data_IF_456894788969
#
_entry.id   IF_456894788969
#
_cell.length_a   1.000
_cell.length_b   1.000
_cell.length_c   1.000
_cell.angle_alpha   90.00
_cell.angle_beta   90.00
_cell.angle_gamma   90.00
#
_symmetry.space_group_name_H-M   'P 1'
#
loop_
_entity.id
_entity.type
_entity.pdbx_description
1 polymer ?
#
# COMPACT_ATOMS: atom_id res chain seq x y z
N UNK A 1 -1.45 -26.23 -38.80
CA UNK A 1 -1.86 -25.10 -37.40
C UNK A 1 -1.69 -24.27 -38.01
N UNK A 2 -3.14 -23.48 -37.70
CA UNK A 2 -3.57 -22.33 -38.58
C UNK A 2 -3.07 -21.38 -38.28
N UNK A 3 -3.58 -20.31 -39.12
CA UNK A 3 -2.30 -18.92 -38.41
C UNK A 3 -2.56 -18.44 -37.50
N UNK A 4 -4.04 -18.24 -36.84
CA UNK A 4 -4.63 -17.69 -35.76
C UNK A 4 -3.55 -18.25 -34.68
N UNK A 5 -3.55 -19.56 -34.81
CA UNK A 5 -3.11 -20.28 -33.73
C UNK A 5 -1.66 -19.87 -33.69
N UNK A 6 -0.85 -19.60 -34.49
CA UNK A 6 0.33 -19.46 -34.76
C UNK A 6 0.68 -17.72 -33.94
N UNK A 7 -0.65 -16.77 -33.72
CA UNK A 7 -0.44 -15.65 -33.57
C UNK A 7 -0.88 -15.48 -32.38
N UNK A 8 -1.52 -16.53 -31.62
CA UNK A 8 -2.53 -16.36 -30.34
C UNK A 8 -1.07 -17.16 -29.50
N UNK A 9 0.01 -18.46 -30.33
CA UNK A 9 0.88 -18.99 -29.02
C UNK A 9 2.18 -18.07 -29.00
N UNK A 10 2.57 -16.23 -30.06
CA UNK A 10 3.47 -15.78 -29.78
C UNK A 10 2.86 -14.42 -28.90
N UNK A 11 1.92 -14.27 -28.94
CA UNK A 11 0.50 -13.57 -27.71
C UNK A 11 1.42 -14.30 -26.48
N UNK A 12 1.14 -15.11 -26.04
CA UNK A 12 1.28 -15.99 -24.73
C UNK A 12 2.55 -16.01 -24.85
N UNK A 13 3.25 -15.64 -25.44
CA UNK A 13 5.11 -16.28 -25.41
C UNK A 13 5.73 -14.88 -24.85
N UNK A 14 5.02 -14.05 -25.56
CA UNK A 14 5.19 -12.22 -25.64
C UNK A 14 4.73 -12.07 -23.63
N UNK A 15 3.37 -12.07 -23.44
CA UNK A 15 2.88 -12.10 -22.08
C UNK A 15 3.31 -12.80 -20.98
N UNK A 16 4.08 -13.95 -21.08
CA UNK A 16 4.64 -14.53 -20.69
C UNK A 16 5.88 -14.12 -20.10
N UNK A 17 6.75 -14.02 -21.23
CA UNK A 17 8.38 -13.05 -21.35
C UNK A 17 7.82 -11.67 -20.39
N UNK A 18 7.11 -11.11 -21.11
CA UNK A 18 6.72 -9.26 -20.03
C UNK A 18 6.83 -9.83 -18.45
N UNK A 19 5.80 -10.86 -18.29
CA UNK A 19 5.17 -11.24 -16.60
C UNK A 19 6.75 -11.84 -16.31
N UNK A 20 7.38 -12.24 -16.69
CA UNK A 20 9.02 -12.87 -16.32
C UNK A 20 9.81 -11.82 -15.69
N UNK A 21 10.41 -10.99 -16.96
CA UNK A 21 10.74 -9.64 -16.69
C UNK A 21 10.12 -8.58 -15.39
N UNK A 22 8.93 -8.74 -15.05
CA UNK A 22 7.77 -7.83 -14.45
C UNK A 22 8.36 -8.01 -12.95
N UNK A 23 8.60 -9.93 -12.69
CA UNK A 23 8.83 -10.41 -11.36
C UNK A 23 9.78 -9.95 -10.96
N UNK A 24 11.40 -9.73 -11.82
CA UNK A 24 12.50 -9.26 -11.58
C UNK A 24 12.63 -7.98 -11.20
N UNK A 25 11.69 -6.66 -11.52
CA UNK A 25 11.60 -5.49 -11.74
C UNK A 25 10.83 -4.97 -10.36
N UNK A 26 9.69 -5.47 -9.64
CA UNK A 26 8.55 -4.98 -9.17
C UNK A 26 8.70 -6.02 -7.62
N UNK A 27 8.91 -7.56 -7.92
CA UNK A 27 8.99 -8.31 -6.66
C UNK A 27 10.02 -8.74 -6.36
N UNK A 28 10.93 -8.37 -6.82
CA UNK A 28 12.52 -8.98 -5.98
C UNK A 28 12.71 -8.27 -5.12
N UNK A 29 12.34 -8.99 -3.47
CA UNK A 29 12.66 -8.99 -2.21
C UNK A 29 14.14 -8.20 -2.04
N UNK A 30 14.15 -6.97 -1.42
CA UNK A 30 15.41 -7.10 -1.11
C UNK A 30 16.10 -7.53 0.41
N UNK A 31 17.32 -7.39 0.65
CA UNK A 31 17.62 -7.38 2.06
C UNK A 31 17.14 -7.00 3.48
N UNK A 32 16.58 -5.98 3.05
CA UNK A 32 16.02 -4.67 4.41
C UNK A 32 14.94 -5.37 3.93
N UNK A 33 13.90 -6.18 4.02
CA UNK A 33 12.51 -6.40 3.97
C UNK A 33 11.07 -5.68 3.71
N UNK A 34 12.24 -5.19 2.11
CA UNK A 34 11.14 -4.24 1.54
C UNK A 34 11.17 -4.49 -0.25
N UNK A 35 10.21 -4.80 -0.80
CA UNK A 35 10.03 -5.40 -2.07
C UNK A 35 10.26 -4.14 -3.21
N UNK A 36 11.70 -4.66 -3.75
CA UNK A 36 12.44 -3.55 -4.56
C UNK A 36 12.99 -2.14 -4.39
N UNK A 37 14.30 -1.74 -4.27
CA UNK A 37 15.28 -0.66 -4.18
C UNK A 37 15.02 0.59 -5.25
N UNK A 38 14.68 -0.48 -6.83
CA UNK A 38 14.91 0.43 -7.66
C UNK A 38 14.05 1.21 -8.14
N UNK A 39 13.83 2.55 -7.53
CA UNK A 39 12.96 3.63 -8.25
C UNK A 39 11.85 3.58 -6.83
N UNK A 40 12.24 3.23 -5.68
CA UNK A 40 11.91 3.98 -4.58
C UNK A 40 10.98 5.38 -4.57
N UNK A 41 9.85 5.07 -4.33
CA UNK A 41 8.76 6.45 -4.50
C UNK A 41 8.90 7.34 -3.14
N UNK A 42 9.53 8.55 -3.09
CA UNK A 42 9.68 9.59 -1.87
C UNK A 42 8.68 10.73 -1.49
N UNK A 43 7.99 11.00 -0.97
CA UNK A 43 7.42 12.29 -0.49
C UNK A 43 7.76 12.71 1.03
N UNK A 44 7.16 14.09 1.26
CA UNK A 44 8.07 14.34 2.68
C UNK A 44 7.25 15.33 3.10
N UNK A 45 6.92 15.91 4.13
CA UNK A 45 6.37 17.03 5.05
C UNK A 45 6.89 17.74 5.62
N UNK A 46 6.33 18.82 6.04
CA UNK A 46 6.93 19.57 7.56
C UNK A 46 7.87 20.71 7.37
N UNK A 47 9.26 20.63 7.56
CA UNK A 47 10.59 21.04 7.59
C UNK A 47 11.33 20.56 6.54
N UNK A 48 11.70 20.94 5.56
CA UNK A 48 12.53 20.65 4.54
C UNK A 48 14.22 19.72 4.66
N UNK A 49 13.87 18.40 4.57
CA UNK A 49 15.09 17.78 4.56
C UNK A 49 16.75 18.33 4.45
N UNK A 50 16.86 19.27 3.58
CA UNK A 50 17.87 20.40 3.43
C UNK A 50 18.63 21.51 3.92
N UNK A 51 17.51 21.86 4.70
CA UNK A 51 17.30 23.35 5.68
C UNK A 51 18.00 22.89 7.15
N UNK A 52 18.21 21.95 7.62
CA UNK A 52 19.10 22.09 9.18
C UNK A 52 20.35 20.71 8.50
N UNK A 53 20.82 20.28 7.98
CA UNK A 53 21.91 19.78 7.55
C UNK A 53 23.10 20.35 8.54
N UNK A 54 23.38 21.67 8.80
CA UNK A 54 24.38 22.43 9.35
C UNK A 54 23.52 23.15 10.87
N UNK A 55 22.36 22.68 11.37
CA UNK A 55 21.79 22.77 12.70
C UNK A 55 22.35 22.05 13.64
N UNK A 56 23.48 21.94 13.83
CA UNK A 56 23.73 21.75 15.30
C UNK A 56 23.36 22.09 16.62
N UNK A 57 22.54 21.33 16.96
CA UNK A 57 21.76 22.08 18.35
C UNK A 57 20.33 22.52 18.45
N UNK A 58 19.65 22.05 17.44
CA UNK A 58 18.05 22.14 17.78
C UNK A 58 17.36 21.21 17.77
N UNK A 59 16.65 21.38 18.58
CA UNK A 59 15.08 20.41 19.02
C UNK A 59 14.48 19.97 17.55
N UNK A 60 14.41 18.51 17.72
CA UNK A 60 14.19 17.97 16.00
C UNK A 60 12.95 16.81 16.44
N UNK A 61 12.13 16.94 15.93
CA UNK A 61 11.73 15.25 15.32
C UNK A 61 12.11 14.97 13.88
N UNK A 62 12.11 14.03 13.55
CA UNK A 62 12.52 12.94 12.55
C UNK A 62 11.46 11.95 12.23
N UNK A 63 10.36 11.59 11.23
CA UNK A 63 9.52 10.81 11.50
C UNK A 63 10.28 10.05 9.89
N UNK A 64 9.71 8.74 10.09
CA UNK A 64 9.85 8.23 8.29
C UNK A 64 8.83 7.07 8.68
N UNK A 65 7.98 6.61 7.36
CA UNK A 65 6.95 6.55 6.68
C UNK A 65 7.41 4.92 6.07
N UNK A 66 7.49 4.32 6.06
CA UNK A 66 7.66 2.75 5.04
C UNK A 66 6.90 1.78 5.31
N UNK A 67 6.78 0.93 3.73
CA UNK A 67 5.66 -0.33 4.10
C UNK A 67 7.00 -1.28 4.15
N UNK A 68 6.34 -2.84 5.02
CA UNK A 68 7.17 -4.12 4.61
C UNK A 68 6.37 -4.90 3.21
N UNK A 69 6.97 -5.89 3.58
CA UNK A 69 6.47 -6.62 2.43
C UNK A 69 5.40 -7.33 2.23
N UNK A 70 4.21 -6.92 3.24
CA UNK A 70 3.08 -7.73 3.55
C UNK A 70 1.74 -6.39 3.45
N UNK A 71 2.54 -5.24 3.06
CA UNK A 71 1.70 -4.00 2.37
C UNK A 71 1.31 -3.48 3.74
N UNK A 72 1.69 -3.61 4.62
CA UNK A 72 1.66 -2.76 6.10
C UNK A 72 2.59 -1.52 6.28
N UNK A 73 1.99 -0.17 6.36
CA UNK A 73 2.37 1.05 6.92
C UNK A 73 3.60 0.97 8.06
N UNK A 74 4.62 1.40 8.08
CA UNK A 74 5.20 0.97 9.02
C UNK A 74 5.56 2.87 9.89
N UNK A 75 5.69 2.93 10.91
CA UNK A 75 6.21 4.49 11.29
C UNK A 75 7.47 4.23 12.05
N UNK A 76 8.27 4.58 11.75
CA UNK A 76 10.02 5.00 12.64
C UNK A 76 10.34 6.08 12.62
N UNK A 77 11.28 6.42 13.65
CA UNK A 77 11.87 7.99 13.55
C UNK A 77 13.32 7.99 14.92
N UNK A 78 13.10 9.34 14.62
CA UNK A 78 14.00 9.60 15.61
C UNK A 78 13.92 11.35 16.46
N UNK A 79 14.09 11.28 17.56
CA UNK A 79 13.99 12.30 18.58
C UNK A 79 15.24 13.17 18.98
N UNK A 80 16.07 14.53 18.71
CA UNK A 80 17.04 15.18 19.10
C UNK A 80 16.16 16.09 20.26
N UNK A 81 16.68 16.25 21.09
CA UNK A 81 16.38 17.44 22.10
C UNK A 81 17.62 18.40 22.51
N UNK A 82 17.70 19.60 21.95
CA UNK A 82 18.87 20.17 22.40
C UNK A 82 19.20 20.59 24.44
N UNK A 83 20.77 20.78 24.73
CA UNK A 83 20.67 20.23 26.13
C UNK A 83 19.52 21.41 26.96
N UNK A 84 19.10 22.92 26.40
CA UNK A 84 18.33 23.82 27.12
C UNK A 84 17.05 23.02 27.49
N UNK A 85 16.19 22.44 25.81
CA UNK A 85 15.08 21.87 26.47
C UNK A 85 15.16 20.59 27.13
N UNK A 86 15.95 20.14 27.01
CA UNK A 86 16.25 18.42 28.01
C UNK A 86 16.67 19.24 29.64
N UNK A 87 17.04 20.16 30.08
CA UNK A 87 17.16 20.61 31.41
C UNK A 87 16.17 21.38 31.52
N UNK A 88 15.06 22.62 31.32
CA UNK A 88 14.14 23.01 30.96
C UNK A 88 13.09 22.10 31.48
N UNK A 89 12.58 20.92 31.10
CA UNK A 89 12.14 20.08 31.03
C UNK A 89 12.53 19.08 32.30
N UNK A 90 13.23 18.87 32.53
CA UNK A 90 14.03 17.87 33.21
C UNK A 90 13.80 16.33 32.96
N UNK A 91 13.99 16.35 31.33
CA UNK A 91 13.89 14.91 30.56
C UNK A 91 14.72 13.98 31.07
N UNK A 92 15.22 14.13 32.26
CA UNK A 92 15.88 12.74 32.56
C UNK A 92 14.99 11.82 33.73
N UNK A 93 14.28 12.94 34.48
CA UNK A 93 12.62 12.67 35.05
C UNK A 93 11.28 12.20 34.48
N UNK A 94 11.00 13.08 33.61
CA UNK A 94 9.79 13.05 32.81
C UNK A 94 9.75 12.72 31.63
N UNK A 95 9.14 11.20 31.33
CA UNK A 95 9.51 10.38 29.85
C UNK A 95 8.83 11.24 29.06
N UNK A 96 9.60 11.56 28.00
CA UNK A 96 9.04 11.79 26.50
C UNK A 96 8.08 11.34 26.13
N UNK A 97 7.19 11.69 25.37
CA UNK A 97 5.95 10.67 24.83
C UNK A 97 5.53 11.61 23.31
N UNK A 98 5.25 10.98 22.44
CA UNK A 98 5.02 11.43 21.06
C UNK A 98 3.08 10.89 20.89
N UNK A 99 2.68 11.57 20.62
CA UNK A 99 0.89 11.59 20.19
C UNK A 99 0.83 11.88 18.90
N UNK A 100 0.08 11.03 17.91
CA UNK A 100 -0.06 11.58 16.80
C UNK A 100 -1.59 11.94 16.32
N UNK A 101 -1.98 13.70 16.30
CA UNK A 101 -3.49 14.05 16.75
C UNK A 101 -3.55 14.03 15.08
N UNK A 102 -4.89 12.94 15.05
CA UNK A 102 -5.64 13.03 13.23
C UNK A 102 -5.75 13.97 12.91
N UNK A 103 -5.52 14.12 11.35
CA UNK A 103 -6.15 15.34 10.47
C UNK A 103 -7.71 14.54 10.10
N UNK A 104 -8.44 15.61 9.88
CA UNK A 104 -9.60 15.60 9.54
C UNK A 104 -9.64 14.57 8.12
N UNK A 105 -10.26 13.45 7.82
CA UNK A 105 -10.06 13.01 6.78
C UNK A 105 -11.71 13.28 5.83
N UNK A 106 -12.88 13.41 6.42
CA UNK A 106 -14.04 13.59 6.05
C UNK A 106 -14.61 15.08 6.78
N UNK A 107 -15.19 15.77 5.84
CA UNK A 107 -16.17 16.79 6.16
C UNK A 107 -17.03 16.37 6.93
N UNK A 108 -17.80 15.40 7.29
CA UNK A 108 -18.73 15.05 7.89
C UNK A 108 -18.10 13.82 9.21
N UNK A 109 -17.38 13.61 9.38
CA UNK A 109 -16.75 12.89 10.32
C UNK A 109 -15.75 13.44 11.36
N UNK A 110 -15.81 13.74 12.29
CA UNK A 110 -14.30 14.39 13.41
C UNK A 110 -13.56 12.74 13.90
N UNK A 111 -12.00 13.18 13.33
CA UNK A 111 -11.45 12.68 13.48
C UNK A 111 -10.62 11.95 15.18
N UNK A 112 -11.43 10.94 15.57
CA UNK A 112 -11.21 10.87 17.38
C UNK A 112 -10.17 10.11 17.69
N UNK A 113 -9.06 9.34 16.83
CA UNK A 113 -8.22 8.22 17.35
C UNK A 113 -6.41 8.89 17.46
N UNK A 114 -6.59 9.13 18.71
CA UNK A 114 -5.19 9.65 18.82
C UNK A 114 -4.12 8.54 18.82
N UNK A 115 -3.34 8.23 17.58
CA UNK A 115 -2.04 7.34 18.69
C UNK A 115 -1.02 7.70 18.84
N UNK A 116 -0.85 6.89 19.96
CA UNK A 116 0.69 7.54 20.88
C UNK A 116 1.67 6.46 20.33
N UNK A 117 2.44 7.45 20.12
CA UNK A 117 4.67 6.16 19.71
C UNK A 117 4.97 6.32 20.84
N UNK A 118 5.93 5.47 21.16
CA UNK A 118 6.70 4.93 21.81
C UNK A 118 8.06 5.48 21.62
N UNK A 119 8.73 6.00 22.49
CA UNK A 119 9.78 6.99 22.05
C UNK A 119 10.93 6.14 22.91
N UNK A 120 12.07 5.38 22.58
CA UNK A 120 12.37 4.72 23.54
C UNK A 120 13.49 5.84 24.68
N UNK A 121 14.16 5.75 25.54
CA UNK A 121 14.95 5.95 26.63
C UNK A 121 16.28 7.11 26.08
N UNK A 122 15.79 8.36 26.16
CA UNK A 122 17.12 9.41 25.99
C UNK A 122 18.15 9.00 26.37
N UNK A 123 18.86 9.19 25.12
CA UNK A 123 20.55 8.77 25.25
C UNK A 123 21.26 10.59 25.17
N UNK A 124 21.67 10.53 26.03
CA UNK A 124 22.97 11.69 26.41
C UNK A 124 24.46 11.53 25.88
N UNK A 125 24.24 12.16 24.26
CA UNK A 125 25.87 12.06 24.19
C UNK A 125 26.45 13.53 24.45
N UNK A 126 27.39 13.23 25.95
CA UNK A 126 28.23 13.75 26.30
C UNK A 126 29.44 14.51 25.46
N UNK A 127 29.80 13.42 24.25
CA UNK A 127 30.95 13.73 23.76
C UNK A 127 30.85 14.21 22.30
N UNK A 128 29.19 14.44 21.90
CA UNK A 128 28.85 15.37 20.95
C UNK A 128 29.06 16.84 20.96
N UNK A 129 29.54 17.43 20.12
CA UNK A 129 29.85 19.06 19.58
C UNK A 129 29.05 19.74 19.95
N UNK A 130 27.24 18.91 20.00
CA UNK A 130 26.44 19.98 20.55
C UNK A 130 25.63 19.93 21.79
N UNK A 131 26.01 19.03 22.48
CA UNK A 131 25.78 18.32 23.88
C UNK A 131 23.92 17.90 23.68
N UNK A 132 23.73 17.40 22.83
CA UNK A 132 22.28 16.92 22.82
C UNK A 132 21.84 15.59 23.23
N UNK A 133 20.58 15.29 23.32
CA UNK A 133 19.90 14.07 24.48
C UNK A 133 19.38 13.70 22.35
N UNK A 134 19.06 12.24 22.10
CA UNK A 134 18.96 11.72 21.24
C UNK A 134 18.33 10.68 21.54
N UNK A 135 16.63 10.06 20.95
CA UNK A 135 16.30 9.09 21.01
C UNK A 135 14.97 8.43 20.30
N UNK A 136 15.44 7.34 19.47
CA UNK A 136 14.60 6.87 18.68
C UNK A 136 12.92 6.59 18.81
N UNK A 137 12.28 6.64 17.71
CA UNK A 137 10.96 6.07 18.01
C UNK A 137 11.04 4.44 18.09
N UNK A 138 10.38 3.75 18.60
CA UNK A 138 9.65 2.26 18.46
C UNK A 138 9.13 2.14 17.19
N UNK A 139 9.47 1.53 16.63
CA UNK A 139 9.06 1.34 14.97
C UNK A 139 7.36 0.44 15.37
N UNK A 140 6.83 0.84 14.87
CA UNK A 140 5.19 0.37 15.27
C UNK A 140 4.12 0.33 13.28
N UNK A 141 3.33 -0.56 13.38
CA UNK A 141 2.32 -0.40 12.52
C UNK A 141 1.97 0.63 12.34
N UNK A 142 1.18 1.24 11.61
CA UNK A 142 -0.11 2.84 11.70
C UNK A 142 -1.29 2.47 10.90
N UNK A 143 -2.34 3.10 11.33
CA UNK A 143 -3.49 3.16 10.67
C UNK A 143 -3.67 3.94 9.39
N UNK A 144 -3.99 3.18 8.42
CA UNK A 144 -4.13 3.79 7.08
C UNK A 144 -5.51 3.79 6.96
N UNK A 145 -6.21 5.52 6.68
CA UNK A 145 -7.53 5.45 5.97
C UNK A 145 -7.64 5.29 4.36
N UNK A 146 -8.60 3.90 4.01
CA UNK A 146 -8.44 3.99 3.05
C UNK A 146 -9.81 2.55 2.65
N UNK A 147 -9.71 2.49 1.27
CA UNK A 147 -10.86 1.39 0.91
C UNK A 147 -9.44 0.28 0.19
N UNK A 148 -9.23 -0.88 0.74
CA UNK A 148 -8.41 -2.26 0.14
C UNK A 148 -9.58 -2.34 -0.73
N UNK A 149 -10.52 -2.95 -0.69
CA UNK A 149 -11.14 -3.63 -1.70
C UNK A 149 -11.86 -2.84 -2.87
N UNK A 150 -10.87 -1.67 -3.34
CA UNK A 150 -10.97 -1.19 -4.55
C UNK A 150 -9.79 -1.44 -5.64
N UNK A 151 -8.75 -2.59 -4.51
CA UNK A 151 -7.77 -3.16 -5.59
C UNK A 151 -7.90 -3.59 -7.12
N UNK A 152 -6.90 -2.76 -7.98
CA UNK A 152 -5.70 -2.54 -7.41
C UNK A 152 -5.59 -0.84 -7.72
N UNK A 153 -6.58 -0.46 -7.76
CA UNK A 153 -6.73 1.20 -7.47
C UNK A 153 -7.03 1.56 -6.24
N UNK A 154 -6.75 0.92 -5.04
CA UNK A 154 -6.93 1.60 -3.71
C UNK A 154 -6.02 2.39 -3.42
N UNK A 155 -6.45 3.37 -2.54
CA UNK A 155 -5.64 4.27 -2.34
C UNK A 155 -5.91 4.47 -0.57
N UNK A 156 -5.15 4.70 -0.25
CA UNK A 156 -5.02 5.05 1.39
C UNK A 156 -4.04 6.61 1.88
N UNK A 157 -4.73 6.81 2.91
CA UNK A 157 -4.52 8.08 3.48
C UNK A 157 -3.77 8.19 5.14
N UNK A 158 -3.27 9.15 4.65
CA UNK A 158 -2.35 9.14 6.26
C UNK A 158 -2.06 10.64 6.95
N UNK A 159 -3.03 11.19 7.39
CA UNK A 159 -3.22 12.44 8.15
C UNK A 159 -2.78 12.80 9.21
N UNK A 160 -2.20 13.45 9.72
CA UNK A 160 -1.54 13.81 11.37
C UNK A 160 -0.79 14.89 11.47
N UNK A 161 -1.21 15.17 12.93
CA UNK A 161 -0.03 16.12 13.61
C UNK A 161 0.96 15.93 15.09
N UNK A 162 1.82 15.50 14.74
CA UNK A 162 2.44 14.70 15.76
C UNK A 162 2.68 15.94 16.90
N UNK A 163 2.61 15.77 18.14
CA UNK A 163 3.13 16.61 19.46
C UNK A 163 3.67 15.79 20.05
N UNK A 164 4.76 16.84 20.52
CA UNK A 164 5.41 15.86 21.42
C UNK A 164 5.29 16.36 22.78
N UNK A 165 4.89 15.84 23.94
CA UNK A 165 4.58 16.21 25.28
C UNK A 165 5.25 15.10 26.43
N UNK A 166 5.09 15.96 27.91
CA UNK A 166 5.68 15.19 28.65
C UNK A 166 4.69 15.60 29.56
N UNK A 167 4.53 14.26 30.91
CA UNK A 167 3.35 14.23 31.77
C UNK A 167 4.62 14.80 33.36
N UNK A 168 4.36 15.99 33.94
CA UNK A 168 4.81 16.53 35.26
C UNK A 168 4.32 16.42 36.34
N UNK A 169 3.94 15.59 36.70
CA UNK A 169 2.97 15.03 37.70
C UNK A 169 1.56 14.36 37.05
N UNK A 170 0.98 15.19 37.18
CA UNK A 170 -0.53 15.28 36.70
C UNK A 170 -1.35 16.50 35.41
N UNK A 171 0.17 16.93 35.18
CA UNK A 171 -0.22 18.01 34.61
C UNK A 171 0.69 17.40 32.89
N UNK A 172 -0.15 17.80 31.72
CA UNK A 172 0.43 17.50 30.38
C UNK A 172 0.83 18.20 29.67
N UNK A 173 2.05 18.66 29.49
CA UNK A 173 2.89 20.08 28.60
C UNK A 173 3.50 19.54 27.52
N UNK A 174 2.77 20.49 26.40
CA UNK A 174 3.15 20.16 24.95
C UNK A 174 3.85 20.71 24.45
N UNK A 175 4.75 19.90 24.01
CA UNK A 175 6.59 20.88 23.57
C UNK A 175 6.14 21.21 22.20
N UNK A 176 6.54 22.62 22.06
CA UNK A 176 6.55 23.03 20.73
C UNK A 176 8.42 23.05 19.97
N UNK A 177 8.04 22.08 19.08
CA UNK A 177 9.40 21.36 18.10
C UNK A 177 9.15 22.05 17.01
N UNK A 178 10.45 23.36 16.25
CA UNK A 178 9.77 23.88 15.01
C UNK A 178 10.45 23.05 14.28
N UNK A 179 11.08 21.88 13.99
CA UNK A 179 11.96 21.78 13.19
C UNK A 179 11.30 19.58 13.48
N UNK A 180 9.98 20.13 12.68
CA UNK A 180 9.49 18.58 12.58
C UNK A 180 9.71 18.14 11.14
N UNK A 181 10.33 17.12 10.46
CA UNK A 181 10.22 16.39 9.79
C UNK A 181 9.71 15.05 8.94
N UNK A 182 8.89 14.26 8.08
CA UNK A 182 8.28 13.58 7.74
C UNK A 182 8.73 12.90 6.69
N UNK A 183 9.46 12.26 5.99
CA UNK A 183 9.67 11.40 5.40
C UNK A 183 9.01 9.89 4.97
N UNK A 184 8.33 9.99 3.94
CA UNK A 184 7.53 8.36 3.69
C UNK A 184 7.94 8.11 1.99
N UNK A 185 8.95 6.85 2.31
CA UNK A 185 9.77 5.93 1.31
C UNK A 185 9.03 4.76 1.11
N UNK A 186 7.96 5.02 0.13
CA UNK A 186 7.51 3.69 -0.10
C UNK A 186 8.50 2.41 -0.79
N UNK A 187 7.73 1.42 -1.50
CA UNK A 187 8.45 0.21 -2.16
C UNK A 187 8.36 0.22 -3.63
N UNK A 188 8.13 -0.25 -4.59
CA UNK A 188 8.09 -0.50 -5.59
C UNK A 188 6.61 -0.44 -5.94
N UNK A 189 5.85 -0.89 -5.11
CA UNK A 189 4.35 -0.91 -5.61
C UNK A 189 3.71 0.08 -5.16
N UNK A 190 3.79 1.21 -4.38
CA UNK A 190 3.14 2.12 -3.68
C UNK A 190 3.69 3.75 -4.01
N UNK A 191 2.98 4.69 -4.62
CA UNK A 191 3.37 6.25 -4.72
C UNK A 191 2.46 6.79 -3.78
N UNK A 192 3.70 7.62 -2.15
CA UNK A 192 3.31 8.55 -1.63
C UNK A 192 3.54 9.86 -2.17
N UNK A 193 2.19 10.49 -2.21
CA UNK A 193 1.65 12.13 -2.80
C UNK A 193 1.50 12.62 -1.28
N UNK A 194 2.22 13.96 -1.04
CA UNK A 194 1.90 14.95 0.17
C UNK A 194 0.75 15.57 -0.57
N UNK A 195 -0.42 15.94 0.45
CA UNK A 195 -1.45 16.84 0.14
C UNK A 195 -0.71 18.09 0.98
N UNK A 196 -1.20 19.28 -0.08
CA UNK A 196 -0.74 20.69 0.51
C UNK A 196 -2.11 21.38 1.24
N UNK A 197 -3.46 20.65 0.97
CA UNK A 197 -4.48 21.67 1.78
C UNK A 197 -5.53 20.28 1.65
N UNK A 198 -6.26 21.16 3.14
CA UNK A 198 -7.55 19.98 3.18
C UNK A 198 -8.35 19.12 2.18
N UNK A 199 -8.57 20.36 1.23
CA UNK A 199 -9.44 19.96 0.09
C UNK A 199 -9.09 18.96 -0.77
N UNK A 200 -7.67 18.95 -0.64
CA UNK A 200 -6.87 17.73 -1.74
C UNK A 200 -6.20 16.74 -0.91
N UNK A 201 -6.27 16.77 0.45
CA UNK A 201 -6.39 15.84 1.27
C UNK A 201 -8.02 14.25 1.60
N UNK A 202 -8.77 15.50 1.53
CA UNK A 202 -10.10 14.62 1.62
C UNK A 202 -10.62 14.36 -0.05
N UNK A 203 -10.58 15.40 -0.76
CA UNK A 203 -10.74 14.77 -1.80
C UNK A 203 -12.23 14.69 -2.24
N UNK A 204 -12.60 14.90 -1.53
CA UNK A 204 -14.33 14.96 -1.25
C UNK A 204 -15.21 16.40 -2.15
N UNK A 205 -16.17 15.77 -3.09
CA UNK A 205 -16.74 17.08 -4.05
C UNK A 205 -17.91 17.28 -2.71
N UNK A 206 -17.97 18.26 -1.82
CA UNK A 206 -19.31 18.46 -1.36
C UNK A 206 -19.52 20.45 -0.98
N UNK A 207 -20.47 20.71 -0.51
CA UNK A 207 -20.42 22.00 -0.24
C UNK A 207 -20.50 21.99 1.01
N UNK A 208 -19.59 21.55 1.84
CA UNK A 208 -19.53 21.67 3.53
C UNK A 208 -17.78 22.48 2.78
N UNK A 209 -17.42 22.57 2.01
CA UNK A 209 -16.01 22.92 1.39
C UNK A 209 -15.99 24.28 1.62
N UNK A 210 -15.33 25.21 2.87
CA UNK A 210 -14.80 26.34 3.17
C UNK A 210 -13.66 27.35 2.73
N UNK A 211 -13.58 28.35 2.63
CA UNK A 211 -12.33 29.35 1.84
C UNK A 211 -11.14 28.56 2.87
N UNK A 212 -11.40 28.45 4.13
CA UNK A 212 -10.23 27.74 4.79
C UNK A 212 -9.91 26.63 4.58
N UNK A 213 -10.48 25.75 3.82
CA UNK A 213 -9.82 24.57 3.49
C UNK A 213 -9.09 24.41 2.71
N UNK A 214 -8.54 25.68 1.63
CA UNK A 214 -8.15 25.27 0.82
C UNK A 214 -6.41 26.01 1.22
N UNK A 215 -6.38 26.32 2.67
CA UNK A 215 -4.77 26.90 3.19
C UNK A 215 -4.28 25.78 3.37
N UNK A 216 -3.02 25.92 3.51
CA UNK A 216 -1.58 25.29 3.34
C UNK A 216 -2.03 24.47 4.58
N UNK A 217 -1.78 22.91 4.96
CA UNK A 217 -0.95 22.80 6.29
C UNK A 217 0.00 23.53 6.19
N UNK A 218 0.05 23.27 8.07
CA UNK A 218 1.05 23.73 9.08
C UNK A 218 2.51 23.05 8.89
N UNK A 219 3.75 23.52 9.15
CA UNK A 219 5.02 23.23 9.12
C UNK A 219 4.87 21.55 10.11
N UNK A 220 3.71 21.57 11.05
CA UNK A 220 3.89 20.75 11.95
C UNK A 220 2.64 19.89 11.30
N UNK A 221 1.96 20.14 10.36
CA UNK A 221 1.00 19.58 10.12
C UNK A 221 1.31 18.53 8.34
N UNK A 222 1.11 17.20 8.33
CA UNK A 222 1.38 16.16 7.92
C UNK A 222 0.17 15.19 6.76
N UNK A 223 -0.18 15.35 5.69
CA UNK A 223 -1.16 14.92 5.38
C UNK A 223 -0.40 13.97 3.60
N UNK A 224 -0.42 12.29 3.94
CA UNK A 224 -0.31 11.92 2.79
C UNK A 224 -1.58 11.08 1.86
N UNK A 225 -1.39 10.85 0.61
CA UNK A 225 -2.36 10.06 -0.09
C UNK A 225 -0.89 9.17 -0.67
N UNK A 226 -1.61 7.92 -0.58
CA UNK A 226 -0.59 6.77 -0.85
C UNK A 226 -1.51 5.81 -2.30
N UNK A 227 -0.69 5.46 -3.26
CA UNK A 227 -1.95 4.96 -4.17
C UNK A 227 -1.22 3.83 -5.27
N UNK A 228 -1.34 3.00 -5.67
CA UNK A 228 -0.30 1.70 -6.42
C UNK A 228 0.24 2.37 -7.24
N UNK A 229 1.44 2.34 -7.77
CA UNK A 229 2.07 2.92 -8.78
C UNK A 229 1.37 2.23 -10.28
N UNK A 230 1.59 2.95 -11.49
CA UNK A 230 1.27 2.75 -12.43
C UNK A 230 2.18 1.19 -13.27
N UNK A 231 3.39 1.35 -12.70
CA UNK A 231 4.00 -0.25 -13.13
C UNK A 231 3.37 -1.19 -12.43
N UNK A 232 2.70 -1.23 -11.26
CA UNK A 232 2.27 -2.50 -10.18
C UNK A 232 0.99 -2.52 -11.39
N UNK A 233 -0.12 -1.81 -11.50
CA UNK A 233 -1.37 -2.03 -12.37
C UNK A 233 -0.98 -2.18 -13.65
N UNK A 234 -0.11 -1.73 -14.26
CA UNK A 234 -0.24 -2.76 -15.63
C UNK A 234 0.40 -4.23 -15.31
N UNK A 235 1.23 -4.44 -14.12
CA UNK A 235 1.39 -5.94 -14.03
C UNK A 235 0.12 -6.71 -14.00
N UNK A 236 -1.08 -6.28 -12.82
CA UNK A 236 -2.35 -6.78 -12.61
C UNK A 236 -3.18 -7.02 -13.83
N UNK A 237 -3.02 -5.72 -14.65
CA UNK A 237 -3.76 -6.23 -15.74
C UNK A 237 -3.30 -7.29 -16.93
N UNK A 238 -1.72 -7.40 -17.14
CA UNK A 238 -1.07 -8.55 -17.98
C UNK A 238 -1.60 -10.12 -17.29
N UNK A 239 -1.22 -9.82 -15.57
CA UNK A 239 -1.99 -11.30 -14.93
C UNK A 239 -3.21 -11.43 -15.30
N UNK A 240 -4.56 -10.18 -15.53
CA UNK A 240 -5.69 -10.62 -15.74
C UNK A 240 -5.60 -11.12 -17.30
N UNK A 241 -4.24 -10.45 -18.39
CA UNK A 241 -4.55 -11.32 -19.69
C UNK A 241 -4.15 -12.56 -19.90
N UNK A 242 -3.18 -13.29 -19.16
CA UNK A 242 -2.92 -14.24 -18.91
C UNK A 242 -4.32 -15.43 -18.58
N UNK A 243 -5.59 -14.84 -17.75
CA UNK A 243 -6.24 -15.23 -17.22
C UNK A 243 -7.86 -15.54 -18.46
N UNK A 244 -7.03 -14.80 -19.72
CA UNK A 244 -7.82 -15.21 -20.69
C UNK A 244 -7.19 -16.49 -21.68
N UNK A 245 -6.40 -16.64 -21.43
CA UNK A 245 -5.69 -17.63 -22.16
C UNK A 245 -6.30 -19.28 -22.04
N UNK A 246 -6.26 -19.43 -20.83
CA UNK A 246 -7.72 -20.59 -20.54
C UNK A 246 -8.67 -20.73 -21.29
N UNK A 247 -9.64 -19.24 -21.56
CA UNK A 247 -10.75 -19.04 -21.89
C UNK A 247 -10.73 -19.37 -23.13
N UNK A 248 -9.89 -18.28 -24.10
CA UNK A 248 -9.49 -18.77 -25.81
C UNK A 248 -9.02 -20.58 -26.08
N UNK A 249 -8.24 -21.04 -24.89
CA UNK A 249 -8.51 -22.13 -25.54
C UNK A 249 -9.32 -23.82 -25.17
N UNK A 250 -10.92 -23.04 -24.33
CA UNK A 250 -11.64 -23.56 -24.38
C UNK A 250 -12.63 -23.32 -25.32
N UNK A 251 -12.52 -22.27 -26.21
CA UNK A 251 -13.22 -21.50 -27.00
C UNK A 251 -12.83 -22.50 -28.33
N UNK A 252 -11.25 -22.40 -28.37
CA UNK A 252 -10.77 -23.25 -29.50
C UNK A 252 -10.65 -24.86 -29.41
N UNK A 253 -10.84 -25.38 -28.39
CA UNK A 253 -10.51 -26.71 -28.29
C UNK A 253 -12.58 -27.62 -28.88
N UNK A 254 -12.30 -28.46 -29.27
CA UNK A 254 -13.69 -29.36 -29.65
C UNK A 254 -14.73 -30.48 -28.87
N UNK A 255 -13.32 -30.64 -27.67
CA UNK A 255 -13.19 -31.41 -26.97
C UNK A 255 -13.13 -30.90 -25.27
N UNK A 256 -14.29 -31.40 -24.40
CA UNK A 256 -14.13 -30.55 -23.08
C UNK A 256 -12.63 -31.45 -21.50
N UNK A 257 -11.61 -30.36 -22.10
CA UNK A 257 -10.31 -30.65 -21.36
C UNK A 257 -10.45 -30.39 -19.55
N UNK A 258 -8.59 -30.33 -19.24
CA UNK A 258 -8.74 -29.67 -17.91
C UNK A 258 -8.35 -28.40 -18.04
N UNK A 259 -9.27 -27.63 -18.73
CA UNK A 259 -8.82 -26.36 -18.60
C UNK A 259 -10.06 -25.24 -18.08
N UNK A 260 -10.58 -25.77 -17.34
CA UNK A 260 -11.74 -25.47 -16.21
C UNK A 260 -11.01 -25.53 -14.83
N UNK A 261 -10.27 -26.66 -14.48
CA UNK A 261 -9.40 -27.05 -13.72
C UNK A 261 -7.75 -26.22 -13.38
N UNK A 262 -7.71 -25.88 -14.98
CA UNK A 262 -6.23 -24.96 -14.93
C UNK A 262 -6.47 -23.39 -14.81
N UNK A 263 -7.81 -23.10 -15.28
CA UNK A 263 -8.83 -21.73 -14.89
C UNK A 263 -8.56 -21.89 -13.31
N UNK A 264 -9.55 -22.25 -12.68
CA UNK A 264 -9.29 -22.78 -11.32
C UNK A 264 -8.17 -22.17 -10.72
N UNK A 265 -7.26 -23.43 -10.42
CA UNK A 265 -5.90 -23.12 -10.21
C UNK A 265 -4.98 -21.67 -10.61
N UNK A 266 -5.43 -21.48 -11.84
CA UNK A 266 -4.61 -20.06 -12.05
C UNK A 266 -4.96 -18.82 -11.31
N UNK A 267 -6.54 -19.15 -10.79
CA UNK A 267 -7.22 -17.83 -10.27
C UNK A 267 -6.72 -17.95 -8.96
N UNK A 268 -7.11 -18.87 -8.43
CA UNK A 268 -6.57 -19.08 -6.84
C UNK A 268 -4.86 -18.71 -6.24
N UNK A 269 -3.76 -18.94 -7.89
CA UNK A 269 -2.28 -18.56 -7.76
C UNK A 269 -2.28 -17.37 -8.12
N UNK A 270 -2.87 -16.63 -8.85
CA UNK A 270 -3.01 -15.22 -9.01
C UNK A 270 -3.22 -14.07 -8.07
N UNK A 271 -4.94 -15.14 -7.54
CA UNK A 271 -4.94 -14.17 -6.55
C UNK A 271 -4.35 -13.74 -5.31
N UNK A 272 -3.67 -15.25 -4.45
CA UNK A 272 -3.03 -15.10 -3.43
C UNK A 272 -1.88 -14.48 -3.50
N UNK A 273 -1.21 -14.69 -4.94
CA UNK A 273 0.09 -13.50 -5.21
C UNK A 273 -0.10 -12.19 -5.56
N UNK A 274 -1.22 -11.67 -5.52
CA UNK A 274 -1.53 -10.40 -5.63
C UNK A 274 -2.38 -9.42 -4.51
N UNK A 275 -3.09 -10.34 -3.92
CA UNK A 275 -3.73 -9.64 -2.67
C UNK A 275 -3.10 -10.30 -1.31
N UNK A 276 -2.93 -11.78 -1.61
CA UNK A 276 -2.96 -12.38 -0.37
C UNK A 276 -3.85 -13.90 0.30
N UNK A 277 -3.59 -14.45 1.30
CA UNK A 277 -4.48 -15.31 1.57
C UNK A 277 -5.84 -15.06 2.07
N UNK A 278 -6.74 -15.84 1.83
CA UNK A 278 -8.01 -15.18 2.01
C UNK A 278 -8.23 -15.45 3.91
N UNK A 279 -7.36 -14.31 4.37
CA UNK A 279 -7.27 -14.42 5.60
C UNK A 279 -8.74 -13.79 6.52
N UNK A 280 -9.63 -12.74 5.68
CA UNK A 280 -10.45 -11.59 6.46
C UNK A 280 -11.87 -11.87 5.78
N UNK A 281 -12.14 -12.56 5.17
CA UNK A 281 -13.75 -12.59 3.87
C UNK A 281 -13.53 -11.11 3.73
N UNK A 282 -12.71 -10.83 2.93
CA UNK A 282 -12.94 -9.30 2.44
C UNK A 282 -12.52 -9.65 0.97
N UNK A 283 -13.94 -9.29 0.22
CA UNK A 283 -13.84 -9.09 -0.86
C UNK A 283 -13.90 -8.33 -2.08
N UNK A 284 -12.29 -8.69 -2.82
CA UNK A 284 -11.79 -7.18 -3.69
C UNK A 284 -12.61 -7.11 -4.63
N UNK A 285 -12.85 -5.84 -5.42
CA UNK A 285 -13.18 -5.27 -6.46
C UNK A 285 -12.73 -6.29 -7.68
N UNK A 286 -11.53 -6.84 -7.90
CA UNK A 286 -10.77 -7.95 -8.55
C UNK A 286 -11.37 -9.68 -8.78
N UNK A 287 -12.12 -9.85 -6.83
CA UNK A 287 -12.10 -10.91 -6.98
C UNK A 287 -13.92 -11.20 -7.95
N UNK A 288 -14.85 -10.07 -8.09
CA UNK A 288 -15.72 -10.22 -8.80
C UNK A 288 -15.69 -10.61 -10.80
N UNK A 289 -14.13 -10.00 -10.88
CA UNK A 289 -13.81 -10.07 -12.31
C UNK A 289 -13.43 -11.92 -12.24
N UNK A 290 -12.85 -11.85 -11.18
CA UNK A 290 -12.32 -13.44 -11.01
C UNK A 290 -13.30 -14.44 -11.03
N UNK A 291 -14.48 -14.54 -10.07
CA UNK A 291 -15.83 -14.82 -10.23
C UNK A 291 -16.56 -15.36 -11.87
N UNK A 292 -16.14 -14.24 -12.19
CA UNK A 292 -17.39 -13.80 -13.67
C UNK A 292 -16.12 -14.76 -14.60
N UNK A 293 -15.36 -14.77 -14.76
CA UNK A 293 -13.87 -16.07 -15.50
C UNK A 293 -14.54 -16.72 -15.55
N UNK A 294 -14.60 -17.15 -14.28
CA UNK A 294 -14.74 -18.96 -13.58
C UNK A 294 -15.98 -19.27 -14.00
N UNK A 295 -17.58 -18.19 -13.98
CA UNK A 295 -18.37 -19.02 -14.51
C UNK A 295 -18.42 -19.06 -16.24
N UNK A 296 -18.19 -17.97 -16.66
CA UNK A 296 -17.68 -18.32 -17.90
C UNK A 296 -17.27 -19.33 -18.24
N UNK A 297 -15.54 -19.32 -18.19
CA UNK A 297 -15.44 -21.09 -18.23
C UNK A 297 -16.36 -22.08 -18.19
N UNK A 298 -16.80 -22.27 -16.61
CA UNK A 298 -17.43 -23.43 -15.95
C UNK A 298 -18.51 -23.88 -17.34
N UNK A 299 -19.18 -21.92 -17.75
CA UNK A 299 -20.81 -22.40 -18.25
C UNK A 299 -20.40 -22.55 -19.84
N UNK A 300 -19.27 -22.37 -20.57
CA UNK A 300 -18.74 -22.90 -21.87
C UNK A 300 -18.14 -24.39 -21.57
N UNK A 301 -17.76 -24.76 -20.39
CA UNK A 301 -17.02 -26.03 -20.63
C UNK A 301 -18.59 -27.12 -20.52
N UNK A 302 -19.34 -26.73 -19.40
CA UNK A 302 -20.66 -27.39 -19.29
C UNK A 302 -20.77 -27.67 -20.81
N UNK A 303 -21.68 -26.62 -21.37
CA UNK A 303 -22.15 -26.44 -22.64
C UNK A 303 -21.76 -27.24 -23.07
N UNK A 304 -20.21 -27.45 -23.50
CA UNK A 304 -19.49 -28.56 -24.58
C UNK A 304 -19.29 -30.00 -24.00
N UNK A 305 -19.21 -29.92 -23.15
CA UNK A 305 -19.33 -31.58 -22.81
C UNK A 305 -21.52 -32.17 -22.35
N UNK A 306 -22.10 -31.38 -22.34
CA UNK A 306 -23.69 -31.57 -23.01
C UNK A 306 -23.33 -31.91 -24.39
N UNK A 307 -22.67 -31.17 -25.10
CA UNK A 307 -23.34 -31.43 -26.76
C UNK A 307 -22.36 -32.88 -26.89
N UNK A 308 -21.06 -33.18 -26.68
CA UNK A 308 -20.38 -34.04 -26.55
C UNK A 308 -21.28 -35.44 -26.11
N UNK A 309 -21.76 -35.41 -24.75
CA UNK A 309 -22.67 -36.39 -24.56
C UNK A 309 -24.23 -36.70 -25.28
N UNK A 310 -24.87 -35.73 -25.40
CA UNK A 310 -25.77 -35.61 -26.71
C UNK A 310 -25.24 -36.41 -27.43
N UNK A 311 -24.63 -36.05 -28.59
CA UNK A 311 -23.82 -36.39 -29.65
C UNK A 311 -23.56 -37.81 -29.63
N UNK A 312 -23.32 -38.67 -28.66
CA UNK A 312 -22.41 -40.05 -27.78
C UNK A 312 -23.64 -40.90 -28.10
N UNK A 313 -24.69 -40.18 -26.59
CA UNK A 313 -26.26 -40.93 -26.60
C UNK A 313 -26.98 -41.18 -28.36
N UNK A 314 -27.01 -39.98 -29.44
CA UNK A 314 -27.31 -40.20 -30.46
C UNK A 314 -27.04 -41.12 -31.22
N UNK A 315 -25.48 -41.23 -31.40
CA UNK A 315 -24.84 -42.33 -31.80
C UNK A 315 -24.66 -43.94 -31.40
N UNK A 316 -24.96 -43.82 -29.96
CA UNK A 316 -25.21 -45.17 -29.52
C UNK A 316 -26.70 -45.85 -29.97
N UNK A 317 -27.72 -44.37 -30.22
CA UNK A 317 -29.05 -44.90 -30.62
C UNK A 317 -29.44 -45.52 -32.28
N UNK A 318 -28.11 -44.83 -32.92
CA UNK A 318 -28.30 -44.72 -34.28
C UNK A 318 -27.47 -45.97 -34.64
N UNK A 319 -27.10 -47.10 -33.95
CA UNK A 319 -25.64 -48.13 -34.30
C UNK A 319 -24.79 -48.17 -34.76
N UNK A 320 -24.29 -46.27 -35.21
CA UNK A 320 -23.33 -46.11 -35.66
C UNK A 320 -21.85 -45.93 -34.82
N UNK A 321 -20.86 -47.01 -35.25
CA UNK A 321 -19.54 -46.84 -34.73
C UNK A 321 -19.13 -45.54 -35.76
N UNK A 322 -18.40 -44.08 -34.81
CA UNK A 322 -18.14 -43.16 -35.18
C UNK A 322 -17.16 -43.54 -36.71
#
# INVERSE_FOLDING_TARGET
MSVGKKVLGLFALLLMAALWGSYFYVFKENRNGQLGETFSSYAWCGTPPASDATGSGKDRLSLHITNNVHGQFMLSGAVIVSERTFDRYDLGRNELRLRMEPLQWSYGIAPILVEQVKIKPLSRNLSSTNKSAYAELESRPIGVLGRSTDFPFDTYRYGYKPVLYILKGNERIDLKFRHITTGMEMSNTFTPIQKYNRVEYINEKNSLIREEDYKPYGANECAFSVERKGSFKVIVLLLLLVMCLPLLHVFYRDEPGIDFLATLVSIGAIRVFLVGPLNDFQLYSIDFLFAAVIILVGTVSLIKAMRANSRRELAARSGSSW
#
